data_IF_506130334807
#
_entry.id   IF_506130334807
#
_cell.length_a   1.000
_cell.length_b   1.000
_cell.length_c   1.000
_cell.angle_alpha   90.00
_cell.angle_beta   90.00
_cell.angle_gamma   90.00
#
_symmetry.space_group_name_H-M   'P 1'
#
loop_
_entity.id
_entity.type
_entity.pdbx_description
1 polymer ?
#
# COMPACT_ATOMS: atom_id res chain seq x y z
N UNK A 1 -18.70 1.12 -34.15
CA UNK A 1 -17.85 1.84 -32.82
C UNK A 1 -17.34 0.96 -32.02
N UNK A 2 -16.25 0.74 -31.77
CA UNK A 2 -15.25 0.08 -30.85
C UNK A 2 -15.59 1.00 -29.43
N UNK A 3 -16.46 0.16 -28.65
CA UNK A 3 -16.24 1.13 -27.04
C UNK A 3 -14.64 0.66 -26.79
N UNK A 4 -14.07 2.03 -26.66
CA UNK A 4 -13.03 2.24 -25.61
C UNK A 4 -13.44 1.88 -23.89
N UNK A 5 -13.05 0.59 -23.95
CA UNK A 5 -13.11 0.21 -21.81
C UNK A 5 -12.10 1.17 -21.26
N UNK A 6 -12.03 2.64 -20.32
CA UNK A 6 -11.43 2.83 -19.84
C UNK A 6 -10.37 2.27 -18.97
N UNK A 7 -11.29 1.18 -18.30
CA UNK A 7 -10.45 0.23 -17.32
C UNK A 7 -9.36 -0.28 -17.59
N UNK A 8 -9.52 -1.17 -18.86
CA UNK A 8 -8.23 -1.81 -18.90
C UNK A 8 -6.86 -1.06 -19.39
N UNK A 9 -6.97 0.11 -19.44
CA UNK A 9 -5.97 1.27 -20.06
C UNK A 9 -5.52 0.99 -18.65
N UNK A 10 -5.44 0.88 -17.54
CA UNK A 10 -5.30 1.38 -16.02
C UNK A 10 -4.71 0.13 -15.59
N UNK A 11 -5.78 -0.89 -15.47
CA UNK A 11 -4.92 -2.15 -15.31
C UNK A 11 -3.22 -2.70 -16.18
N UNK A 12 -3.42 -2.51 -17.50
CA UNK A 12 -1.76 -2.59 -17.71
C UNK A 12 -1.00 -1.39 -17.60
N UNK A 13 -1.19 -0.59 -16.79
CA UNK A 13 0.02 0.44 -16.83
C UNK A 13 0.53 -0.07 -15.22
N UNK A 14 -0.25 -0.67 -14.32
CA UNK A 14 0.02 -0.85 -13.04
C UNK A 14 1.01 -2.03 -13.01
N UNK A 15 0.95 -3.02 -14.30
CA UNK A 15 2.23 -4.55 -14.21
C UNK A 15 3.45 -3.58 -14.68
N UNK A 16 3.62 -2.21 -14.56
CA UNK A 16 5.52 -1.93 -15.14
C UNK A 16 5.71 -1.53 -14.29
N UNK A 17 5.18 -0.74 -13.19
CA UNK A 17 5.95 -0.20 -12.37
C UNK A 17 6.52 -0.86 -11.13
N UNK A 18 7.51 -1.37 -11.21
CA UNK A 18 8.00 -1.70 -9.94
C UNK A 18 8.21 -0.82 -8.98
N UNK A 19 7.54 -1.37 -7.82
CA UNK A 19 6.80 -0.28 -6.91
C UNK A 19 8.02 -0.53 -5.78
N UNK A 20 9.34 0.21 -5.97
CA UNK A 20 10.17 0.83 -5.07
C UNK A 20 9.98 1.02 -3.83
N UNK A 21 9.71 0.42 -3.29
CA UNK A 21 9.13 1.36 -1.86
C UNK A 21 10.31 1.88 -1.08
N UNK A 22 10.52 2.86 -0.60
CA UNK A 22 12.23 3.86 -0.03
C UNK A 22 11.26 3.34 1.47
N UNK A 23 11.08 2.51 2.53
CA UNK A 23 11.10 2.19 3.86
C UNK A 23 11.63 3.44 4.92
N UNK A 24 12.67 4.22 4.31
CA UNK A 24 13.02 4.55 5.06
C UNK A 24 12.65 6.35 4.95
N UNK A 25 12.21 6.09 3.80
CA UNK A 25 11.49 7.97 3.26
C UNK A 25 10.27 7.35 4.27
N UNK A 26 9.50 6.49 3.91
CA UNK A 26 8.17 6.57 4.73
C UNK A 26 8.20 6.36 6.22
N UNK A 27 9.03 5.80 7.25
CA UNK A 27 9.70 6.22 8.63
C UNK A 27 10.22 7.41 8.61
N UNK A 28 11.25 8.13 7.69
CA UNK A 28 10.94 9.27 7.75
C UNK A 28 9.64 10.40 8.57
N UNK A 29 9.15 10.41 6.95
CA UNK A 29 7.54 11.34 7.29
C UNK A 29 6.59 10.84 8.19
N UNK A 30 6.96 9.39 9.18
CA UNK A 30 5.59 8.95 9.88
C UNK A 30 6.49 9.98 11.12
N UNK A 31 8.18 9.46 11.02
CA UNK A 31 7.95 10.18 12.64
C UNK A 31 8.06 12.34 12.50
N UNK A 32 8.25 12.27 11.29
CA UNK A 32 8.26 13.60 11.28
C UNK A 32 7.10 14.42 11.13
N UNK A 33 5.84 13.53 10.99
CA UNK A 33 3.89 13.92 11.14
C UNK A 33 4.26 14.08 13.01
N UNK A 34 4.81 12.84 13.46
CA UNK A 34 4.46 12.83 15.17
C UNK A 34 5.70 14.09 15.69
N UNK A 35 6.65 14.78 15.38
CA UNK A 35 6.85 15.27 15.75
C UNK A 35 6.72 16.58 16.06
N UNK A 36 6.05 16.92 14.55
CA UNK A 36 5.18 18.20 14.50
C UNK A 36 3.73 18.40 15.55
N UNK A 37 2.92 16.96 15.03
CA UNK A 37 1.84 16.90 15.86
C UNK A 37 2.29 17.29 17.52
N UNK A 38 3.51 16.38 18.11
CA UNK A 38 3.46 17.13 19.36
C UNK A 38 3.84 18.35 19.56
N UNK A 39 4.68 19.27 18.37
CA UNK A 39 5.31 20.20 18.82
C UNK A 39 3.88 21.43 18.59
N UNK A 40 3.05 20.98 18.02
CA UNK A 40 1.47 21.62 17.65
C UNK A 40 0.48 21.45 19.12
N UNK A 41 0.88 20.68 19.75
CA UNK A 41 0.41 20.52 20.90
C UNK A 41 0.40 20.91 22.13
N UNK A 42 1.65 21.09 22.60
CA UNK A 42 2.86 22.08 23.09
C UNK A 42 2.71 23.51 22.77
N UNK A 43 2.05 24.05 21.75
CA UNK A 43 2.16 25.38 21.84
C UNK A 43 0.41 25.75 22.26
N UNK A 44 0.94 26.75 23.50
CA UNK A 44 -0.33 26.95 24.55
C UNK A 44 -1.07 28.01 24.06
N UNK A 45 -1.85 27.68 22.43
CA UNK A 45 -2.58 28.76 22.02
C UNK A 45 -3.84 28.13 22.60
N UNK A 46 -4.45 27.09 23.19
CA UNK A 46 -5.21 26.97 24.12
C UNK A 46 -5.51 27.54 25.39
N UNK A 47 -4.36 28.06 26.12
CA UNK A 47 -4.29 28.73 27.28
C UNK A 47 -4.32 29.87 27.31
N UNK A 48 -4.12 30.65 25.82
CA UNK A 48 -4.17 32.58 25.92
C UNK A 48 -5.33 33.11 26.67
N UNK A 49 -5.40 33.27 27.71
CA UNK A 49 -6.74 34.26 28.50
C UNK A 49 -6.08 35.82 28.45
N UNK A 50 -7.05 35.93 27.89
CA UNK A 50 -7.22 37.81 27.58
C UNK A 50 -8.41 38.70 28.64
N UNK A 51 -8.17 38.94 29.58
CA UNK A 51 -8.84 39.13 30.41
C UNK A 51 -9.82 40.54 29.49
N UNK A 52 -11.13 40.52 30.15
CA UNK A 52 -12.13 41.41 29.60
C UNK A 52 -11.52 43.05 29.80
N UNK A 53 -10.57 43.27 30.53
CA UNK A 53 -10.17 44.30 30.93
C UNK A 53 -9.01 44.92 29.94
N UNK A 54 -8.18 44.18 29.48
CA UNK A 54 -6.99 43.72 28.57
C UNK A 54 -7.32 45.02 27.19
N UNK A 55 -8.30 45.28 26.54
CA UNK A 55 -8.71 46.13 25.98
C UNK A 55 -8.93 47.63 25.92
N UNK A 56 -9.25 47.81 27.29
CA UNK A 56 -9.62 49.04 27.86
C UNK A 56 -10.80 49.63 28.53
N UNK A 57 -11.77 48.34 28.42
CA UNK A 57 -12.91 48.71 29.09
C UNK A 57 -14.24 49.46 28.65
N UNK A 58 -14.48 50.26 27.36
CA UNK A 58 -15.12 50.89 26.38
C UNK A 58 -15.99 50.01 25.96
N UNK A 59 -17.11 50.33 25.12
CA UNK A 59 -17.49 49.45 24.05
C UNK A 59 -17.08 49.08 23.27
N UNK A 60 -15.93 49.54 22.33
CA UNK A 60 -15.31 48.93 20.70
C UNK A 60 -14.57 47.95 22.10
N UNK A 61 -13.81 48.54 23.21
CA UNK A 61 -12.72 47.39 23.71
C UNK A 61 -13.47 45.98 23.79
N UNK A 62 -14.72 45.78 23.89
CA UNK A 62 -15.82 45.01 24.78
C UNK A 62 -15.77 44.10 23.26
N UNK A 63 -16.35 44.34 22.15
CA UNK A 63 -16.53 44.12 20.46
C UNK A 63 -14.88 43.62 20.20
N UNK A 64 -13.67 44.26 20.40
CA UNK A 64 -12.44 43.77 20.07
C UNK A 64 -12.52 42.66 20.94
N UNK A 65 -12.48 42.32 22.22
CA UNK A 65 -12.06 40.99 22.99
C UNK A 65 -12.99 39.95 22.62
N UNK A 66 -14.18 39.78 22.11
CA UNK A 66 -15.03 39.20 21.54
C UNK A 66 -14.85 38.84 20.09
N UNK A 67 -14.15 39.40 19.20
CA UNK A 67 -13.86 39.27 18.10
C UNK A 67 -11.88 38.62 17.88
N UNK A 68 -11.63 39.10 19.03
CA UNK A 68 -10.15 38.37 19.09
C UNK A 68 -10.64 36.35 19.62
N UNK A 69 -11.45 36.54 20.42
CA UNK A 69 -11.75 35.16 21.23
C UNK A 69 -11.94 33.99 19.82
N UNK A 70 -13.14 34.52 18.84
CA UNK A 70 -13.54 34.09 17.95
C UNK A 70 -12.66 34.11 17.19
N UNK A 71 -11.67 34.98 16.75
CA UNK A 71 -10.79 34.48 15.93
C UNK A 71 -9.92 33.53 16.37
N UNK A 72 -9.05 33.62 17.72
CA UNK A 72 -8.46 32.47 18.24
C UNK A 72 -9.01 30.98 18.14
N UNK A 73 -10.58 30.83 18.37
CA UNK A 73 -11.61 29.50 18.85
C UNK A 73 -11.38 29.36 16.45
N UNK A 74 -11.38 29.97 15.59
CA UNK A 74 -11.36 29.74 14.70
C UNK A 74 -9.88 28.80 14.30
N UNK A 75 -8.71 29.73 14.63
CA UNK A 75 -7.15 29.43 14.59
C UNK A 75 -7.22 28.11 15.08
N UNK A 76 -7.71 27.75 16.14
CA UNK A 76 -7.72 26.73 17.47
C UNK A 76 -8.20 25.23 16.41
N UNK A 77 -9.76 25.67 15.69
CA UNK A 77 -10.09 24.59 15.04
C UNK A 77 -9.44 23.83 13.74
N UNK A 78 -8.97 25.27 12.67
CA UNK A 78 -8.15 25.34 12.43
C UNK A 78 -7.02 24.25 12.33
N UNK A 79 -6.18 24.14 12.91
CA UNK A 79 -5.06 23.61 13.65
C UNK A 79 -5.55 22.23 14.17
N UNK A 80 -6.91 21.77 14.85
CA UNK A 80 -6.75 20.73 15.03
C UNK A 80 -7.45 19.92 14.04
N UNK A 81 -7.78 20.09 12.84
CA UNK A 81 -7.77 19.98 11.31
C UNK A 81 -6.85 19.73 10.81
N UNK A 82 -5.95 20.35 10.79
CA UNK A 82 -4.81 19.81 9.84
C UNK A 82 -4.15 18.75 10.71
N UNK A 83 -4.33 18.79 11.91
CA UNK A 83 -3.74 17.58 13.11
C UNK A 83 -4.43 16.30 12.77
N UNK A 84 -5.85 16.59 13.04
CA UNK A 84 -6.21 14.98 12.25
C UNK A 84 -6.13 14.51 10.82
N UNK A 85 -5.76 15.58 10.15
CA UNK A 85 -5.61 14.84 8.65
C UNK A 85 -4.64 14.36 8.70
N UNK A 86 -3.69 15.12 9.20
CA UNK A 86 -1.99 14.46 9.69
C UNK A 86 -1.71 12.73 10.22
N UNK A 87 -2.81 12.54 11.16
CA UNK A 87 -2.91 11.93 11.70
C UNK A 87 -3.64 10.23 10.64
N UNK A 88 -4.47 10.97 9.89
CA UNK A 88 -5.31 10.18 8.90
C UNK A 88 -4.68 9.86 7.59
N UNK A 89 -3.44 10.44 7.47
CA UNK A 89 -2.69 10.24 6.52
C UNK A 89 -1.81 9.31 7.11
N UNK A 90 -1.04 9.59 8.21
CA UNK A 90 0.08 8.55 8.43
C UNK A 90 -0.58 7.44 8.42
N UNK A 91 -2.42 6.93 8.98
CA UNK A 91 -3.44 5.49 8.87
C UNK A 91 -2.76 5.03 7.86
N UNK A 92 -3.25 6.14 6.66
CA UNK A 92 -3.12 5.80 5.52
C UNK A 92 -1.77 5.09 5.13
N UNK A 93 -0.60 5.49 5.12
CA UNK A 93 0.69 4.89 4.86
C UNK A 93 0.78 3.49 5.46
N UNK A 94 -0.04 3.47 6.89
CA UNK A 94 0.63 2.40 7.58
C UNK A 94 -0.47 0.57 6.84
N UNK A 95 -1.17 1.39 6.70
CA UNK A 95 -2.40 0.91 5.16
C UNK A 95 -1.47 0.39 4.19
N UNK A 96 -0.97 1.60 3.30
CA UNK A 96 -0.35 1.23 2.11
C UNK A 96 0.30 0.44 2.65
N UNK A 97 1.65 0.43 3.10
CA UNK A 97 2.78 -0.72 3.76
C UNK A 97 2.06 -2.15 3.88
N UNK A 98 0.86 -2.44 4.98
CA UNK A 98 0.52 -3.63 4.88
C UNK A 98 -0.05 -4.21 3.56
N UNK A 99 -0.75 -3.45 2.77
CA UNK A 99 -1.32 -4.04 1.55
C UNK A 99 0.53 -4.32 0.27
N UNK A 100 1.05 -3.63 0.55
CA UNK A 100 2.30 -4.28 -0.35
C UNK A 100 3.06 -5.14 0.24
N UNK A 101 3.27 -4.98 1.49
CA UNK A 101 3.56 -6.18 2.00
C UNK A 101 2.71 -7.88 1.95
N UNK A 102 1.41 -7.65 1.91
CA UNK A 102 0.20 -8.11 1.56
C UNK A 102 0.58 -9.09 -0.03
N UNK A 103 1.24 -8.23 -0.54
CA UNK A 103 0.88 -7.95 -2.47
C UNK A 103 2.06 -9.04 -2.62
N UNK A 104 3.27 -8.76 -1.99
CA UNK A 104 4.50 -9.27 -2.04
C UNK A 104 4.54 -10.92 -1.49
N UNK A 105 3.95 -10.87 -0.14
CA UNK A 105 3.71 -12.39 0.07
C UNK A 105 2.85 -12.99 -0.93
N UNK A 106 2.05 -12.25 -1.30
CA UNK A 106 1.14 -13.58 -1.97
C UNK A 106 1.37 -13.64 -3.38
N UNK A 107 2.26 -12.74 -4.40
CA UNK A 107 3.28 -12.76 -5.80
C UNK A 107 4.19 -14.10 -5.02
N UNK A 108 5.26 -13.77 -4.03
CA UNK A 108 5.57 -14.59 -3.63
C UNK A 108 4.88 -16.55 -3.85
N UNK A 109 4.43 -16.82 -2.71
CA UNK A 109 3.29 -17.76 -2.38
C UNK A 109 2.39 -18.39 -3.90
N UNK A 110 2.17 -17.48 -4.79
CA UNK A 110 1.72 -17.56 -6.37
C UNK A 110 3.12 -18.19 -7.62
N UNK A 111 4.35 -17.38 -7.34
CA UNK A 111 4.99 -18.01 -8.11
C UNK A 111 5.88 -19.27 -7.47
N UNK A 112 5.93 -19.68 -6.45
CA UNK A 112 5.99 -21.12 -5.73
C UNK A 112 4.82 -21.87 -6.34
N UNK A 113 4.26 -21.78 -6.08
CA UNK A 113 2.84 -22.20 -6.81
C UNK A 113 2.92 -22.93 -8.20
N UNK A 114 3.40 -21.78 -8.95
CA UNK A 114 3.96 -22.11 -10.21
C UNK A 114 4.94 -23.39 -10.33
N UNK A 115 5.74 -22.57 -9.71
CA UNK A 115 7.16 -23.51 -9.89
C UNK A 115 6.94 -24.86 -9.47
N UNK A 116 5.80 -25.40 -8.49
CA UNK A 116 5.51 -26.75 -8.21
C UNK A 116 4.85 -27.27 -8.77
N UNK A 117 3.81 -26.63 -10.06
CA UNK A 117 3.48 -27.17 -10.86
C UNK A 117 3.90 -27.48 -11.96
N UNK A 118 4.97 -26.27 -12.22
CA UNK A 118 5.97 -26.90 -13.13
C UNK A 118 6.89 -28.06 -13.20
N UNK A 119 7.35 -28.22 -11.82
CA UNK A 119 7.82 -29.28 -11.41
C UNK A 119 7.29 -30.94 -11.78
N UNK A 120 5.94 -30.39 -11.03
CA UNK A 120 5.05 -31.87 -11.50
C UNK A 120 4.50 -31.90 -13.13
N UNK A 121 4.47 -30.93 -13.35
CA UNK A 121 4.81 -31.33 -15.07
C UNK A 121 5.74 -31.79 -15.68
N UNK A 122 6.41 -31.57 -15.09
CA UNK A 122 7.56 -31.73 -15.99
C UNK A 122 8.59 -33.49 -15.29
N UNK A 123 8.01 -33.88 -14.55
CA UNK A 123 7.84 -34.99 -13.92
C UNK A 123 7.12 -35.84 -14.51
N UNK A 124 5.50 -35.88 -14.89
CA UNK A 124 4.79 -36.23 -15.63
C UNK A 124 5.15 -36.66 -16.97
N UNK A 125 5.76 -35.70 -18.01
CA UNK A 125 6.66 -35.50 -18.94
C UNK A 125 7.25 -36.57 -19.24
N UNK A 126 8.06 -36.96 -17.90
CA UNK A 126 9.21 -37.76 -18.06
C UNK A 126 8.81 -38.89 -17.94
N UNK A 127 7.71 -39.81 -16.95
CA UNK A 127 7.10 -40.69 -16.84
C UNK A 127 6.79 -41.07 -17.98
N UNK A 128 5.91 -40.10 -18.58
CA UNK A 128 4.85 -40.65 -20.08
C UNK A 128 5.90 -40.95 -21.32
N UNK A 129 6.88 -40.63 -21.35
CA UNK A 129 8.15 -40.41 -22.17
C UNK A 129 9.12 -41.69 -22.11
N UNK A 130 9.09 -42.14 -20.92
CA UNK A 130 9.68 -43.11 -20.33
C UNK A 130 9.17 -44.61 -20.80
N UNK A 131 7.92 -44.53 -20.37
CA UNK A 131 6.26 -46.01 -20.68
C UNK A 131 7.00 -45.82 -22.51
N UNK A 132 6.35 -45.00 -22.46
CA UNK A 132 6.77 -44.60 -24.56
C UNK A 132 7.89 -45.20 -24.75
N UNK A 133 9.30 -44.87 -24.27
CA UNK A 133 10.23 -45.75 -24.49
C UNK A 133 10.31 -46.78 -24.54
N UNK A 134 9.89 -47.31 -23.31
CA UNK A 134 10.07 -48.53 -23.26
C UNK A 134 9.31 -49.93 -24.07
N UNK A 135 7.88 -49.26 -24.21
CA UNK A 135 7.13 -49.97 -25.19
C UNK A 135 7.54 -49.62 -26.59
N UNK A 136 7.89 -48.56 -27.19
CA UNK A 136 8.93 -49.11 -28.32
C UNK A 136 10.04 -49.43 -28.33
N UNK A 137 10.54 -49.47 -27.53
CA UNK A 137 11.79 -50.60 -27.21
C UNK A 137 11.48 -52.22 -27.21
N UNK A 138 10.07 -52.19 -26.53
CA UNK A 138 9.49 -53.69 -26.47
C UNK A 138 8.90 -53.79 -27.58
N UNK A 139 8.59 -53.24 -28.70
CA UNK A 139 7.86 -53.56 -29.84
C UNK A 139 9.59 -53.91 -30.98
N UNK A 140 10.17 -53.43 -30.86
CA UNK A 140 11.67 -53.52 -31.65
C UNK A 140 11.62 -54.98 -31.63
N UNK A 141 12.03 -55.28 -29.65
CA UNK A 141 12.53 -56.61 -30.02
C UNK A 141 11.64 -57.73 -30.31
N UNK A 142 9.94 -57.44 -30.56
CA UNK A 142 9.51 -58.18 -30.46
C UNK A 142 9.63 -58.52 -32.03
N UNK A 143 9.65 -57.48 -32.81
CA UNK A 143 9.66 -57.70 -34.30
C UNK A 143 10.81 -58.06 -34.89
N UNK A 144 12.05 -58.11 -34.26
CA UNK A 144 13.36 -58.62 -34.82
C UNK A 144 13.09 -60.58 -34.71
N UNK A 145 12.39 -60.93 -33.21
CA UNK A 145 12.62 -62.27 -33.08
C UNK A 145 11.59 -63.27 -34.31
N UNK A 146 10.82 -62.69 -35.34
CA UNK A 146 9.81 -63.52 -36.18
C UNK A 146 10.43 -63.75 -37.41
N UNK A 147 11.70 -63.12 -37.88
CA UNK A 147 12.51 -63.28 -38.76
C UNK A 147 13.39 -64.25 -39.00
N UNK A 148 13.31 -65.32 -38.64
CA UNK A 148 13.88 -66.92 -38.79
C UNK A 148 13.60 -68.30 -38.84
N UNK A 149 12.80 -67.92 -39.96
CA UNK A 149 12.07 -69.08 -39.83
C UNK A 149 11.81 -69.77 -41.77
#
# INVERSE_FOLDING_TARGET
>A
MASFDPFLGVAQLVDQVELLIDQAAIDHVKRTLDQNAGNVHHNNFKNLHVPPGAFGGNGAAAALGTNHLQAHEVIRATLQGVLDDLHAFRVGLDRAESLIQDADEGSAADLDRKRASDILTGLAGRDTASTRNHEARNQVLRGQGGASS
#
